data_IF_567522091875
#
_entry.id   IF_567522091875
#
_cell.length_a   1.000
_cell.length_b   1.000
_cell.length_c   1.000
_cell.angle_alpha   90.00
_cell.angle_beta   90.00
_cell.angle_gamma   90.00
#
_symmetry.space_group_name_H-M   'P 1'
#
loop_
_entity.id
_entity.type
_entity.pdbx_description
1 polymer ?
#
# COMPACT_ATOMS: atom_id res chain seq x y z
N UNK A 1 39.03 -6.62 6.98
CA UNK A 1 37.51 -6.81 7.64
C UNK A 1 36.60 -5.30 7.42
N UNK A 2 36.33 -5.34 6.48
CA UNK A 2 35.93 -4.00 6.10
C UNK A 2 34.29 -4.31 6.83
N UNK A 3 33.79 -3.60 7.88
CA UNK A 3 32.57 -3.09 8.30
C UNK A 3 31.73 -2.47 7.70
N UNK A 4 31.15 -2.42 6.54
CA UNK A 4 30.44 -1.98 5.35
C UNK A 4 29.06 -1.62 6.25
N UNK A 5 28.94 -0.33 6.60
CA UNK A 5 27.88 0.16 7.09
C UNK A 5 26.41 0.79 6.31
N UNK A 6 25.52 -0.47 6.09
CA UNK A 6 24.65 -0.16 5.38
C UNK A 6 23.49 1.06 5.10
N UNK A 7 24.09 1.70 6.69
CA UNK A 7 23.39 3.17 6.32
C UNK A 7 23.59 3.91 5.81
N UNK A 8 24.72 4.34 5.27
CA UNK A 8 25.40 4.99 4.04
C UNK A 8 24.51 5.73 2.89
N UNK A 9 24.02 4.16 2.22
CA UNK A 9 23.45 4.09 0.83
C UNK A 9 21.83 4.77 0.85
N UNK A 10 21.15 4.40 2.23
CA UNK A 10 19.60 4.41 2.03
C UNK A 10 19.04 5.94 2.75
N UNK A 11 20.29 6.29 3.38
CA UNK A 11 20.06 7.98 3.50
C UNK A 11 18.96 8.69 2.61
N UNK A 12 20.16 8.52 1.09
CA UNK A 12 19.45 9.36 -0.41
C UNK A 12 18.30 8.74 -1.13
N UNK A 13 17.68 7.96 -0.04
CA UNK A 13 16.43 6.93 -0.61
C UNK A 13 15.19 7.70 0.20
N UNK A 14 15.68 8.12 1.15
CA UNK A 14 14.85 8.40 2.32
C UNK A 14 14.50 10.43 2.15
N UNK A 15 15.84 10.66 2.41
CA UNK A 15 16.21 12.42 2.52
C UNK A 15 15.66 13.39 0.92
N UNK A 16 14.38 13.47 1.08
CA UNK A 16 13.95 14.53 0.54
C UNK A 16 12.65 14.47 1.07
N UNK A 17 12.01 14.06 1.97
CA UNK A 17 10.72 13.89 2.76
C UNK A 17 10.46 15.13 3.37
N UNK A 18 10.69 16.11 3.02
CA UNK A 18 10.51 17.65 3.26
C UNK A 18 8.74 17.48 3.17
N UNK A 19 7.71 17.52 3.88
CA UNK A 19 6.35 18.00 4.09
C UNK A 19 5.77 18.41 3.09
N UNK A 20 4.75 18.09 2.31
CA UNK A 20 4.57 18.81 1.51
C UNK A 20 3.15 19.72 2.39
N UNK A 21 3.00 20.09 3.39
CA UNK A 21 1.88 20.40 4.04
C UNK A 21 2.70 21.42 5.09
N UNK A 22 3.28 22.13 4.71
CA UNK A 22 3.89 23.68 5.42
C UNK A 22 3.15 24.71 4.28
N UNK A 23 2.45 25.31 4.67
CA UNK A 23 1.85 26.70 4.49
C UNK A 23 2.48 27.21 2.42
N UNK A 24 1.72 27.45 1.87
CA UNK A 24 1.37 28.53 1.12
C UNK A 24 0.49 28.44 -0.09
N UNK A 25 -0.39 28.88 0.83
CA UNK A 25 -1.58 30.22 0.00
C UNK A 25 -1.41 31.07 -1.24
N UNK A 26 -1.99 30.76 -2.55
CA UNK A 26 -1.65 31.45 -3.27
C UNK A 26 -2.24 31.08 -4.73
N UNK A 27 -2.97 31.78 -5.12
CA UNK A 27 -3.40 30.96 -6.77
C UNK A 27 -2.91 31.41 -7.77
N UNK A 28 -2.63 31.00 -8.69
CA UNK A 28 -2.95 31.02 -10.11
C UNK A 28 -2.68 29.62 -11.03
N UNK A 29 -3.93 29.71 -11.78
CA UNK A 29 -3.93 28.65 -12.86
C UNK A 29 -2.87 29.12 -13.63
N UNK A 30 -2.09 28.30 -14.54
CA UNK A 30 -1.39 28.55 -15.50
C UNK A 30 -1.96 28.45 -17.05
N UNK A 31 -2.29 29.62 -17.63
CA UNK A 31 -3.01 29.85 -18.69
C UNK A 31 -1.83 28.70 -19.91
N UNK A 32 -2.39 28.31 -20.91
CA UNK A 32 -1.59 27.64 -22.25
C UNK A 32 -0.73 28.71 -23.01
N UNK A 33 0.62 28.46 -23.20
CA UNK A 33 1.26 29.28 -24.05
C UNK A 33 2.56 27.80 -24.99
N UNK A 34 2.34 28.23 -26.16
CA UNK A 34 2.87 27.43 -27.27
C UNK A 34 4.13 28.38 -26.99
N UNK A 35 4.68 27.34 -27.67
CA UNK A 35 6.31 27.50 -28.65
C UNK A 35 7.89 28.35 -27.96
N UNK A 36 8.48 27.36 -28.25
CA UNK A 36 9.64 27.74 -29.16
C UNK A 36 10.75 26.94 -28.69
N UNK A 37 11.71 25.99 -29.92
CA UNK A 37 12.86 25.37 -29.81
C UNK A 37 14.27 26.35 -29.25
N UNK A 38 15.03 25.36 -28.87
CA UNK A 38 16.65 26.03 -29.19
C UNK A 38 17.46 25.11 -28.79
N UNK A 39 18.43 23.91 -29.37
CA UNK A 39 20.18 24.17 -29.21
C UNK A 39 20.43 22.96 -27.97
N UNK A 40 21.02 22.04 -28.95
CA UNK A 40 22.09 21.21 -28.61
C UNK A 40 23.38 21.75 -27.10
N UNK A 41 23.70 21.40 -26.74
CA UNK A 41 24.70 21.44 -25.53
C UNK A 41 25.81 20.43 -24.90
N UNK A 42 26.68 19.90 -25.35
CA UNK A 42 27.39 19.64 -24.05
C UNK A 42 27.50 18.47 -23.05
N UNK A 43 28.38 17.41 -23.25
CA UNK A 43 28.37 16.02 -22.66
C UNK A 43 29.16 16.62 -20.96
N UNK A 44 28.04 16.04 -19.94
CA UNK A 44 28.50 16.08 -18.65
C UNK A 44 27.47 15.41 -18.26
N UNK A 45 28.32 14.30 -17.63
CA UNK A 45 27.77 12.72 -17.12
C UNK A 45 25.96 12.77 -16.40
N UNK A 46 25.22 12.18 -17.34
CA UNK A 46 23.69 11.91 -16.88
C UNK A 46 24.33 10.97 -15.79
N UNK A 47 24.02 10.77 -14.66
CA UNK A 47 23.46 10.35 -13.48
C UNK A 47 22.07 9.54 -13.52
N UNK A 48 22.54 8.13 -13.58
CA UNK A 48 21.59 7.33 -14.21
C UNK A 48 20.48 7.43 -13.34
N UNK A 49 19.83 7.62 -14.51
CA UNK A 49 18.36 8.43 -14.49
C UNK A 49 17.65 6.77 -13.63
N UNK A 50 16.53 7.20 -12.56
CA UNK A 50 15.46 6.26 -12.21
C UNK A 50 14.85 5.42 -13.40
N UNK A 51 15.08 5.15 -14.38
CA UNK A 51 14.54 4.12 -15.49
C UNK A 51 15.24 3.01 -15.40
N UNK A 52 16.13 2.95 -14.98
CA UNK A 52 17.10 1.39 -15.09
C UNK A 52 17.08 0.59 -13.75
N UNK A 53 16.13 1.10 -12.59
CA UNK A 53 15.88 0.16 -11.47
C UNK A 53 15.11 -0.87 -11.79
N UNK A 54 14.16 -0.69 -12.78
CA UNK A 54 13.53 -2.02 -13.45
C UNK A 54 14.53 -3.35 -13.95
N UNK A 55 15.07 -2.80 -14.74
CA UNK A 55 15.89 -3.34 -15.93
C UNK A 55 17.08 -4.30 -14.49
N UNK A 56 17.78 -3.34 -14.04
CA UNK A 56 19.07 -3.90 -12.66
C UNK A 56 18.12 -4.65 -11.77
N UNK A 57 16.81 -4.72 -11.29
CA UNK A 57 16.22 -5.82 -10.58
C UNK A 57 15.70 -6.52 -11.32
N UNK A 58 15.50 -6.79 -12.86
CA UNK A 58 15.24 -8.07 -13.27
C UNK A 58 16.48 -8.89 -13.65
N UNK A 59 17.58 -8.42 -14.05
CA UNK A 59 18.87 -8.90 -14.15
C UNK A 59 19.25 -9.58 -12.48
N UNK A 60 18.92 -8.66 -11.70
CA UNK A 60 19.53 -8.91 -10.37
C UNK A 60 18.87 -10.73 -10.64
N UNK A 61 17.59 -10.51 -10.18
CA UNK A 61 16.77 -11.64 -9.84
C UNK A 61 17.35 -12.88 -10.90
N UNK A 62 17.00 -12.69 -12.18
CA UNK A 62 17.86 -13.46 -13.30
C UNK A 62 18.64 -14.09 -12.77
N UNK A 63 20.11 -13.52 -11.83
CA UNK A 63 21.13 -14.11 -11.60
C UNK A 63 20.82 -14.89 -10.39
N UNK A 64 19.63 -14.47 -9.73
CA UNK A 64 19.97 -15.33 -8.20
C UNK A 64 18.76 -16.58 -8.70
N UNK A 65 17.87 -16.75 -9.47
CA UNK A 65 17.04 -17.97 -9.67
C UNK A 65 17.95 -18.70 -10.38
N UNK A 66 18.84 -18.00 -11.62
CA UNK A 66 19.84 -19.51 -12.14
C UNK A 66 20.85 -20.05 -10.89
N UNK A 67 21.94 -19.06 -10.08
CA UNK A 67 22.38 -20.09 -9.06
C UNK A 67 21.86 -20.46 -8.62
N UNK A 68 20.72 -20.44 -7.54
CA UNK A 68 19.83 -21.28 -7.13
C UNK A 68 19.16 -22.01 -7.58
N UNK A 69 18.84 -22.47 -8.63
CA UNK A 69 18.29 -23.39 -9.49
C UNK A 69 19.72 -24.76 -10.21
N UNK A 70 21.04 -23.79 -10.44
CA UNK A 70 21.75 -24.35 -10.58
C UNK A 70 22.75 -25.42 -9.06
N UNK A 71 22.63 -24.58 -8.20
CA UNK A 71 22.68 -25.19 -6.87
C UNK A 71 22.04 -26.16 -6.63
N UNK A 72 20.49 -26.24 -6.65
CA UNK A 72 19.41 -27.51 -6.34
C UNK A 72 19.72 -28.36 -7.74
N UNK A 73 20.12 -28.23 -8.60
CA UNK A 73 20.31 -29.37 -9.51
C UNK A 73 21.69 -30.27 -8.89
N UNK A 74 22.82 -29.08 -8.91
CA UNK A 74 23.70 -30.04 -8.78
C UNK A 74 23.83 -30.57 -7.28
N UNK A 75 23.33 -30.10 -6.15
CA UNK A 75 22.88 -31.22 -5.33
C UNK A 75 21.67 -32.40 -5.20
N UNK A 76 21.34 -32.10 -6.27
CA UNK A 76 20.14 -33.46 -6.68
C UNK A 76 20.84 -34.64 -7.58
N UNK A 77 22.04 -34.06 -8.20
CA UNK A 77 23.32 -34.89 -9.16
C UNK A 77 24.26 -35.57 -8.27
N UNK A 78 24.65 -34.73 -7.32
CA UNK A 78 25.57 -35.85 -6.67
C UNK A 78 24.91 -36.59 -5.20
N UNK A 79 23.56 -36.75 -5.32
CA UNK A 79 22.89 -37.68 -4.51
C UNK A 79 22.74 -39.08 -4.97
N UNK A 80 23.24 -40.32 -5.04
CA UNK A 80 22.85 -41.39 -5.71
C UNK A 80 21.74 -42.36 -5.25
N UNK A 81 20.93 -42.74 -5.89
CA UNK A 81 19.49 -43.16 -5.39
C UNK A 81 19.92 -44.34 -4.16
N UNK A 82 19.66 -44.31 -3.54
CA UNK A 82 19.20 -45.16 -2.45
C UNK A 82 18.02 -45.41 -1.73
N UNK A 83 16.74 -45.93 -1.74
CA UNK A 83 15.60 -45.92 -0.91
C UNK A 83 16.11 -45.79 0.93
N UNK A 84 15.53 -44.50 0.98
CA UNK A 84 15.49 -44.93 2.95
C UNK A 84 14.08 -44.11 3.35
N UNK A 85 13.61 -45.29 4.01
CA UNK A 85 12.57 -44.98 5.17
C UNK A 85 13.39 -43.89 6.12
N UNK A 86 13.14 -42.58 6.14
CA UNK A 86 13.71 -41.35 6.98
C UNK A 86 12.67 -41.44 8.04
N UNK A 87 12.78 -41.49 9.41
CA UNK A 87 11.68 -40.75 10.37
C UNK A 87 11.36 -39.25 10.23
N UNK A 88 9.73 -38.99 10.65
CA UNK A 88 9.78 -37.84 10.00
C UNK A 88 10.34 -36.78 11.13
N UNK A 89 11.47 -35.84 10.53
CA UNK A 89 11.96 -34.83 11.25
C UNK A 89 10.29 -34.02 11.81
N UNK A 90 10.88 -33.51 12.98
CA UNK A 90 9.70 -32.50 13.37
C UNK A 90 9.80 -31.19 12.65
N UNK A 91 8.61 -30.30 12.64
CA UNK A 91 8.66 -29.15 11.59
C UNK A 91 9.45 -28.55 12.06
N UNK A 92 10.83 -27.65 11.51
CA UNK A 92 11.34 -26.54 11.79
C UNK A 92 10.57 -25.60 12.10
N UNK A 93 10.60 -24.77 13.23
CA UNK A 93 9.42 -23.41 13.34
C UNK A 93 10.20 -22.28 12.24
N UNK A 94 8.80 -22.57 12.01
CA UNK A 94 8.70 -21.12 10.65
C UNK A 94 9.81 -19.85 11.09
N UNK A 95 10.48 -19.42 10.42
CA UNK A 95 11.26 -18.25 11.17
C UNK A 95 11.49 -17.58 9.90
N UNK A 96 10.84 -16.13 10.04
CA UNK A 96 11.62 -15.23 8.76
C UNK A 96 10.26 -15.27 7.53
N UNK A 97 10.93 -14.58 6.01
CA UNK A 97 10.24 -14.49 5.16
C UNK A 97 9.33 -15.27 4.94
N UNK A 98 9.91 -16.59 4.97
CA UNK A 98 8.99 -18.11 4.26
C UNK A 98 7.48 -17.65 5.20
N UNK A 99 7.55 -17.20 6.32
CA UNK A 99 6.27 -17.23 7.12
C UNK A 99 5.67 -15.69 6.83
N UNK A 100 6.09 -14.59 6.01
CA UNK A 100 5.28 -13.65 5.55
C UNK A 100 4.91 -14.22 3.63
N UNK A 101 5.84 -15.23 3.35
CA UNK A 101 5.12 -15.54 2.03
C UNK A 101 4.08 -16.43 1.54
N UNK A 102 4.41 -17.28 3.30
CA UNK A 102 3.09 -18.50 3.23
C UNK A 102 1.66 -17.64 3.33
N UNK A 103 2.13 -16.85 4.41
CA UNK A 103 0.88 -15.62 5.13
C UNK A 103 0.43 -14.91 3.75
N UNK A 104 1.01 -14.95 2.80
CA UNK A 104 0.55 -13.94 1.43
C UNK A 104 0.14 -14.53 0.40
N UNK A 105 0.80 -15.96 0.17
CA UNK A 105 0.19 -17.26 -0.80
C UNK A 105 -1.19 -17.37 -0.62
N UNK A 106 -1.80 -17.75 0.71
CA UNK A 106 -3.67 -17.48 0.14
C UNK A 106 -3.89 -16.15 0.92
N UNK A 107 -4.71 -15.42 -0.07
CA UNK A 107 -5.37 -13.94 0.36
C UNK A 107 -6.49 -14.39 1.94
N UNK A 108 -5.78 -13.67 2.34
CA UNK A 108 -6.94 -13.82 4.19
C UNK A 108 -7.71 -13.49 2.83
N UNK A 109 -8.99 -14.10 3.49
CA UNK A 109 -9.98 -13.58 2.86
C UNK A 109 -10.91 -11.92 3.48
N UNK A 110 -10.48 -11.21 2.65
CA UNK A 110 -11.01 -9.55 2.87
C UNK A 110 -12.27 -10.00 2.70
N UNK A 111 -13.22 -9.84 3.71
CA UNK A 111 -14.15 -10.09 3.84
C UNK A 111 -14.68 -8.48 3.31
N UNK A 112 -15.42 -8.71 1.67
CA UNK A 112 -15.81 -7.70 1.28
C UNK A 112 -17.32 -7.99 2.18
N UNK A 113 -17.72 -7.21 2.51
CA UNK A 113 -19.23 -7.45 3.16
C UNK A 113 -20.31 -6.66 2.42
N UNK A 114 -21.08 -7.68 1.52
CA UNK A 114 -21.71 -7.41 0.44
C UNK A 114 -22.56 -6.70 0.86
N UNK A 115 -22.56 -5.57 2.08
CA UNK A 115 -23.98 -4.73 2.25
C UNK A 115 -24.24 -3.51 1.14
N UNK A 116 -24.95 -3.67 0.34
CA UNK A 116 -25.32 -2.91 -0.79
C UNK A 116 -25.59 -1.27 -0.27
N UNK A 117 -24.55 -0.87 -0.16
CA UNK A 117 -23.85 0.84 0.34
C UNK A 117 -24.11 1.40 -0.69
N UNK A 118 -25.45 2.44 -0.87
CA UNK A 118 -26.06 2.94 -1.73
C UNK A 118 -25.51 4.60 -1.23
N UNK A 119 -24.36 4.85 -2.61
CA UNK A 119 -24.03 6.12 -2.44
C UNK A 119 -24.89 7.24 -2.35
N UNK A 120 -25.57 8.07 -1.52
CA UNK A 120 -26.32 9.10 -1.58
C UNK A 120 -25.53 10.73 -1.35
N UNK A 121 -26.07 11.59 -2.16
CA UNK A 121 -25.88 12.87 -1.84
C UNK A 121 -26.73 13.82 -1.15
N UNK A 122 -26.58 14.21 0.26
CA UNK A 122 -27.12 15.14 0.59
C UNK A 122 -26.33 16.88 1.18
N UNK A 123 -27.15 17.40 0.71
CA UNK A 123 -26.98 18.73 1.22
C UNK A 123 -27.26 19.80 2.50
N UNK A 124 -26.76 20.03 3.32
CA UNK A 124 -26.59 20.13 4.42
C UNK A 124 -26.09 21.94 4.40
N UNK A 125 -26.67 22.62 5.65
CA UNK A 125 -25.98 24.09 6.21
C UNK A 125 -24.68 23.89 6.73
N UNK A 126 -24.07 24.86 5.94
CA UNK A 126 -22.43 25.25 6.30
C UNK A 126 -22.00 24.99 7.65
N UNK A 127 -23.12 25.63 8.50
CA UNK A 127 -22.62 25.35 10.16
C UNK A 127 -22.91 24.26 10.68
N UNK A 128 -24.14 23.51 9.94
CA UNK A 128 -23.96 22.27 10.76
C UNK A 128 -23.03 21.00 10.32
N UNK A 129 -22.77 21.19 9.10
CA UNK A 129 -21.49 20.50 8.92
C UNK A 129 -20.12 20.65 9.62
N UNK A 130 -19.86 21.85 9.66
CA UNK A 130 -19.18 22.02 10.19
C UNK A 130 -18.83 21.14 12.07
N UNK A 131 -19.68 21.42 12.59
CA UNK A 131 -19.92 21.33 14.20
C UNK A 131 -20.59 19.57 13.81
N UNK A 132 -20.90 18.92 13.09
CA UNK A 132 -20.92 17.48 12.49
C UNK A 132 -19.44 16.92 12.37
N UNK A 133 -18.68 17.90 11.71
CA UNK A 133 -17.06 17.85 11.69
C UNK A 133 -16.54 17.55 13.21
N UNK A 134 -16.48 18.53 13.77
CA UNK A 134 -16.29 19.02 15.31
C UNK A 134 -16.58 17.40 16.18
N UNK A 135 -18.12 17.05 16.00
CA UNK A 135 -18.19 15.52 16.94
C UNK A 135 -17.09 14.68 16.44
N UNK A 136 -17.05 14.48 14.96
CA UNK A 136 -16.68 13.19 14.65
C UNK A 136 -15.10 13.32 15.03
N UNK A 137 -14.91 14.49 14.97
CA UNK A 137 -13.06 14.37 16.02
C UNK A 137 -12.81 14.08 16.90
N UNK A 138 -13.65 14.06 17.43
CA UNK A 138 -14.08 14.24 19.69
C UNK A 138 -14.39 12.67 19.63
N UNK A 139 -15.03 12.35 18.65
CA UNK A 139 -15.49 10.63 18.95
C UNK A 139 -14.90 10.06 18.37
N UNK A 140 -13.86 10.21 17.46
CA UNK A 140 -13.15 9.27 16.24
C UNK A 140 -13.54 8.95 15.99
N UNK A 141 -14.82 9.04 14.86
CA UNK A 141 -15.54 8.09 14.44
C UNK A 141 -15.79 8.70 12.69
N UNK A 142 -16.24 8.05 11.81
CA UNK A 142 -16.60 8.76 10.40
C UNK A 142 -17.66 9.69 10.20
N UNK A 143 -17.68 10.11 9.64
CA UNK A 143 -19.35 11.13 9.38
C UNK A 143 -19.95 10.26 9.06
N UNK A 144 -19.81 9.59 8.54
CA UNK A 144 -20.88 8.34 7.79
C UNK A 144 -21.25 7.54 8.74
N UNK A 145 -20.37 7.34 9.86
CA UNK A 145 -20.92 6.88 10.71
C UNK A 145 -22.36 7.37 11.48
N UNK A 146 -21.52 8.45 12.12
CA UNK A 146 -22.65 9.14 13.17
C UNK A 146 -23.93 9.56 12.16
N UNK A 147 -23.68 10.39 11.25
CA UNK A 147 -25.00 10.12 10.49
C UNK A 147 -25.99 9.00 10.09
N UNK A 148 -25.52 7.60 9.74
CA UNK A 148 -25.58 6.14 10.36
C UNK A 148 -26.61 5.83 11.58
N UNK A 149 -26.00 6.67 12.22
CA UNK A 149 -26.65 6.25 13.79
C UNK A 149 -28.21 7.24 14.25
N UNK A 150 -27.65 8.92 13.09
CA UNK A 150 -28.82 10.14 13.41
C UNK A 150 -30.22 9.46 12.77
N UNK A 151 -29.75 8.78 11.87
CA UNK A 151 -30.75 8.11 10.82
C UNK A 151 -31.33 7.08 11.79
N UNK A 152 -30.79 5.81 12.00
CA UNK A 152 -31.18 5.17 12.99
C UNK A 152 -31.80 5.36 13.87
N UNK A 153 -31.62 6.03 14.66
CA UNK A 153 -32.15 6.94 15.87
C UNK A 153 -33.37 7.00 15.21
N UNK A 154 -33.76 8.52 14.40
CA UNK A 154 -34.71 8.79 13.53
C UNK A 154 -35.81 7.89 13.15
N UNK A 155 -35.33 6.91 12.88
CA UNK A 155 -36.56 5.45 11.73
C UNK A 155 -36.95 5.24 13.11
N UNK A 156 -35.75 4.39 13.84
CA UNK A 156 -36.65 3.99 15.20
C UNK A 156 -37.88 4.49 16.25
N UNK A 157 -37.75 6.13 16.00
CA UNK A 157 -38.22 7.43 16.88
C UNK A 157 -39.42 7.27 16.10
N UNK A 158 -39.60 7.09 14.70
CA UNK A 158 -40.61 7.17 13.87
C UNK A 158 -41.74 6.01 14.18
N UNK A 159 -40.95 4.81 14.17
CA UNK A 159 -41.76 3.48 13.92
C UNK A 159 -42.39 3.59 15.60
N UNK A 160 -41.89 3.49 16.55
CA UNK A 160 -42.35 3.70 17.51
C UNK A 160 -43.92 4.88 17.89
N UNK A 161 -43.98 5.86 17.02
CA UNK A 161 -44.65 6.66 16.90
C UNK A 161 -46.25 6.43 16.44
N UNK A 162 -45.80 6.21 15.13
CA UNK A 162 -46.58 5.84 13.70
C UNK A 162 -46.99 4.34 13.13
N UNK A 163 -46.14 3.27 13.86
CA UNK A 163 -46.07 2.11 13.62
C UNK A 163 -44.85 1.25 12.28
N UNK A 164 -44.76 0.10 12.63
CA UNK A 164 -43.93 -0.37 11.33
C UNK A 164 -43.46 0.36 10.04
N UNK A 165 -42.73 0.78 9.69
CA UNK A 165 -42.98 1.68 7.81
C UNK A 165 -42.86 -0.19 7.14
N UNK A 166 -43.78 0.17 5.99
CA UNK A 166 -43.61 -1.22 5.04
C UNK A 166 -42.26 -1.03 4.27
N UNK A 167 -40.99 -2.06 4.07
CA UNK A 167 -40.10 -1.90 3.11
C UNK A 167 -40.21 -1.80 2.11
#
# INVERSE_FOLDING_TARGET
MSKKRFTAGLESLFGDATDPFSDKEQGALPAEVELAQGKQGDAAAKKPGTKDFSSALASFLHTAFEDAFEEQIEARKSAPSAASDTPMQPPKPASGLDLLIRSTITPSGVEIHPFATRRITLVFENDMIGKLKTIAKIEKSHLKDIVNDIVATYISDYERKYGQLPF
#
